data_IF_699761234698
#
_entry.id   IF_699761234698
#
_cell.length_a   1.000
_cell.length_b   1.000
_cell.length_c   1.000
_cell.angle_alpha   90.00
_cell.angle_beta   90.00
_cell.angle_gamma   90.00
#
_symmetry.space_group_name_H-M   'P 1'
#
loop_
_entity.id
_entity.type
_entity.pdbx_description
1 polymer ?
#
# COMPACT_ATOMS: atom_id res chain seq x y z
N UNK A 1 0.66 -20.99 -25.57
CA UNK A 1 1.64 -21.18 -25.93
C UNK A 1 2.57 -20.32 -26.42
N UNK A 2 4.12 -20.45 -26.30
CA UNK A 2 4.96 -19.59 -26.40
C UNK A 2 5.50 -18.20 -25.03
N UNK A 3 6.34 -18.24 -24.28
CA UNK A 3 7.54 -19.41 -24.11
C UNK A 3 8.51 -18.98 -23.21
N UNK A 4 8.82 -20.12 -22.44
CA UNK A 4 9.87 -20.37 -21.26
C UNK A 4 11.06 -20.22 -21.90
N UNK A 5 12.03 -19.10 -21.22
CA UNK A 5 13.38 -19.14 -21.97
C UNK A 5 14.38 -18.48 -20.44
N UNK A 6 14.43 -19.92 -19.94
CA UNK A 6 15.96 -19.85 -19.04
C UNK A 6 17.30 -19.95 -19.68
N UNK A 7 17.81 -18.80 -19.37
CA UNK A 7 19.36 -18.92 -19.79
C UNK A 7 19.84 -18.65 -18.60
N UNK A 8 20.80 -19.54 -18.39
CA UNK A 8 22.06 -19.86 -17.76
C UNK A 8 23.00 -18.61 -17.64
N UNK A 9 23.68 -18.03 -16.40
CA UNK A 9 24.96 -17.86 -16.04
C UNK A 9 25.19 -17.99 -14.78
N UNK A 10 26.52 -18.01 -14.36
CA UNK A 10 26.96 -18.63 -13.05
C UNK A 10 27.35 -18.05 -12.59
N UNK A 11 27.42 -18.44 -10.81
CA UNK A 11 28.21 -18.17 -9.79
C UNK A 11 28.63 -16.63 -9.58
N UNK A 12 28.22 -15.57 -8.42
CA UNK A 12 28.56 -14.90 -8.10
C UNK A 12 27.47 -14.74 -6.50
N UNK A 13 27.70 -15.38 -5.25
CA UNK A 13 27.27 -15.10 -4.09
C UNK A 13 27.09 -14.28 -3.51
N UNK A 14 26.23 -14.04 -3.69
CA UNK A 14 25.57 -13.40 -1.90
C UNK A 14 24.09 -13.58 -1.80
N UNK A 15 23.80 -14.44 -0.82
CA UNK A 15 22.11 -14.99 -0.08
C UNK A 15 21.21 -14.28 -0.16
N UNK A 16 20.90 -13.31 -1.09
CA UNK A 16 19.46 -12.67 -1.67
C UNK A 16 18.51 -13.93 -1.65
N UNK A 17 17.47 -14.56 -0.28
CA UNK A 17 16.87 -15.40 -0.95
C UNK A 17 15.73 -14.13 -1.16
N UNK A 18 14.84 -14.20 -2.55
CA UNK A 18 14.01 -13.79 -3.08
C UNK A 18 12.82 -13.77 -2.30
N UNK A 19 12.22 -13.63 -1.41
CA UNK A 19 11.06 -13.55 -1.51
C UNK A 19 9.86 -13.06 -2.15
N UNK A 20 9.62 -14.19 -2.90
CA UNK A 20 8.23 -13.57 -3.91
C UNK A 20 7.16 -13.11 -3.56
N UNK A 21 7.35 -11.99 -3.30
CA UNK A 21 5.98 -10.80 -3.14
C UNK A 21 4.64 -11.23 -3.96
N UNK A 22 3.43 -11.16 -4.13
CA UNK A 22 2.35 -11.39 -4.81
C UNK A 22 2.03 -10.43 -4.78
N UNK A 23 1.82 -9.17 -5.79
CA UNK A 23 1.19 -8.08 -5.72
C UNK A 23 -0.28 -8.47 -6.68
N UNK A 24 -1.11 -8.79 -5.52
CA UNK A 24 -2.59 -8.32 -6.28
C UNK A 24 -3.12 -7.10 -6.20
N UNK A 25 -3.74 -6.38 -7.73
CA UNK A 25 -4.71 -5.19 -7.27
C UNK A 25 -6.09 -5.45 -7.59
N UNK A 26 -7.08 -4.88 -7.07
CA UNK A 26 -8.59 -4.78 -7.04
C UNK A 26 -8.52 -3.39 -7.52
N UNK A 27 -9.18 -2.92 -9.03
CA UNK A 27 -9.87 -1.25 -8.76
C UNK A 27 -11.05 -1.70 -8.26
N UNK A 28 -11.25 -0.29 -7.20
CA UNK A 28 -12.45 -0.50 -5.82
C UNK A 28 -13.32 0.43 -6.91
N UNK A 29 -12.80 1.69 -7.28
CA UNK A 29 -13.47 3.25 -7.95
C UNK A 29 -12.58 3.72 -8.82
N UNK A 30 -13.45 4.43 -10.02
CA UNK A 30 -12.57 5.24 -10.76
C UNK A 30 -10.97 5.46 -10.52
N UNK A 31 -11.37 6.52 -8.87
CA UNK A 31 -10.02 7.03 -8.18
C UNK A 31 -9.31 6.06 -7.50
N UNK A 32 -9.46 4.82 -7.25
CA UNK A 32 -9.49 4.11 -6.20
C UNK A 32 -8.75 2.98 -6.60
N UNK A 33 -6.82 2.62 -6.45
CA UNK A 33 -6.10 1.45 -6.54
C UNK A 33 -6.39 0.64 -5.17
N UNK A 34 -6.61 -0.15 -5.08
CA UNK A 34 -6.05 -0.88 -3.81
C UNK A 34 -4.80 -2.25 -4.17
N UNK A 35 -3.95 -1.72 -3.53
CA UNK A 35 -2.73 -3.11 -3.98
C UNK A 35 -2.14 -3.43 -2.63
N UNK A 36 -2.72 -4.87 -2.61
CA UNK A 36 -2.52 -6.25 -1.49
C UNK A 36 -1.20 -6.62 -2.05
N UNK A 37 -0.42 -6.76 -0.94
CA UNK A 37 0.60 -7.44 -0.82
C UNK A 37 0.80 -8.69 -0.07
N UNK A 38 0.89 -9.97 -0.35
CA UNK A 38 1.28 -11.54 0.15
C UNK A 38 2.29 -11.46 0.55
N UNK A 39 2.60 -12.00 1.27
CA UNK A 39 4.06 -13.32 1.78
C UNK A 39 3.75 -14.13 1.30
N UNK A 40 4.67 -14.94 0.14
CA UNK A 40 4.18 -16.46 -0.15
C UNK A 40 5.12 -16.81 1.00
N UNK A 41 4.63 -18.06 2.17
CA UNK A 41 5.82 -18.56 2.65
C UNK A 41 5.15 -20.26 2.35
N UNK A 42 6.45 -21.12 2.47
CA UNK A 42 6.52 -22.36 2.12
C UNK A 42 5.99 -23.24 3.72
N UNK A 43 5.61 -22.40 4.91
CA UNK A 43 4.84 -23.22 5.59
C UNK A 43 2.99 -22.53 5.74
N UNK A 44 2.51 -23.36 5.84
CA UNK A 44 0.97 -23.16 6.25
C UNK A 44 0.75 -22.15 7.09
N UNK A 45 0.94 -20.75 6.37
CA UNK A 45 0.34 -19.57 7.34
C UNK A 45 -1.29 -19.29 6.25
N UNK A 46 -2.51 -18.80 7.29
CA UNK A 46 -3.36 -18.78 6.56
C UNK A 46 -2.17 -16.84 5.77
N UNK A 47 -3.73 -16.93 4.62
CA UNK A 47 -2.91 -16.13 3.70
C UNK A 47 -3.50 -14.47 3.79
N UNK A 48 -2.94 -14.43 5.14
CA UNK A 48 -4.16 -12.80 5.42
C UNK A 48 -3.33 -11.80 5.13
N UNK A 49 -3.55 -10.72 4.56
CA UNK A 49 -3.07 -9.71 4.09
C UNK A 49 -2.16 -8.79 5.00
N UNK A 50 -0.97 -8.79 4.77
CA UNK A 50 -0.11 -8.36 5.93
C UNK A 50 0.27 -6.69 5.59
N UNK A 51 0.10 -5.99 4.81
CA UNK A 51 -0.25 -4.77 3.97
C UNK A 51 -1.26 -4.32 3.00
N UNK A 52 -2.03 -3.02 3.59
CA UNK A 52 -2.46 -2.22 2.47
C UNK A 52 -2.50 -0.98 2.20
N UNK A 53 -2.12 -0.68 0.33
CA UNK A 53 -2.01 0.52 0.48
C UNK A 53 -3.16 1.34 0.04
N UNK A 54 -3.35 2.31 0.21
CA UNK A 54 -4.41 3.40 -0.49
C UNK A 54 -4.22 4.53 -0.89
N UNK A 55 -4.30 4.89 -2.21
CA UNK A 55 -3.73 6.19 -2.79
C UNK A 55 -5.26 6.57 -2.66
N UNK A 56 -4.75 8.46 -2.24
CA UNK A 56 -5.57 9.40 -2.12
C UNK A 56 -5.53 10.40 -3.57
N UNK A 57 -6.22 10.98 -4.14
CA UNK A 57 -5.94 12.26 -5.33
C UNK A 57 -6.36 13.27 -4.50
N UNK A 58 -4.92 14.03 -3.79
CA UNK A 58 -5.23 15.10 -3.02
C UNK A 58 -5.74 16.38 -3.77
N UNK A 59 -5.58 16.25 -4.86
CA UNK A 59 -6.54 17.67 -5.55
C UNK A 59 -8.32 17.16 -5.61
N UNK A 60 -8.66 16.27 -4.73
CA UNK A 60 -9.90 15.77 -5.55
C UNK A 60 -10.19 15.96 -3.96
N UNK A 61 -10.83 17.22 -3.77
CA UNK A 61 -11.53 17.52 -2.11
C UNK A 61 -12.92 17.08 -2.20
N UNK A 62 -13.56 16.81 -3.41
CA UNK A 62 -15.32 16.26 -3.06
C UNK A 62 -15.08 14.75 -2.44
N UNK A 63 -14.01 14.12 -3.92
CA UNK A 63 -14.30 12.93 -3.28
C UNK A 63 -13.39 12.01 -2.10
N UNK A 64 -12.90 13.03 -1.03
CA UNK A 64 -11.80 12.35 -0.56
C UNK A 64 -13.04 11.78 0.93
N UNK A 65 -13.90 12.24 0.73
CA UNK A 65 -15.32 11.71 1.79
C UNK A 65 -16.22 10.57 1.40
N UNK A 66 -16.11 10.31 -0.24
CA UNK A 66 -15.90 8.87 -0.52
C UNK A 66 -14.98 7.93 -0.40
N UNK A 67 -13.37 8.32 -0.43
CA UNK A 67 -12.63 7.86 -0.41
C UNK A 67 -12.62 7.36 1.70
N UNK A 68 -12.92 7.95 2.05
CA UNK A 68 -13.09 7.68 3.67
C UNK A 68 -13.99 6.38 3.97
N UNK A 69 -15.08 6.80 3.15
CA UNK A 69 -16.30 5.72 3.41
C UNK A 69 -15.79 4.46 2.92
N UNK A 70 -15.14 3.93 1.66
CA UNK A 70 -14.62 3.30 1.10
C UNK A 70 -13.11 2.92 1.72
N UNK A 71 -12.11 3.11 2.51
CA UNK A 71 -11.67 2.78 3.78
C UNK A 71 -12.31 2.05 4.55
N UNK A 72 -12.83 2.94 5.45
CA UNK A 72 -13.24 2.36 6.25
C UNK A 72 -14.45 1.26 6.05
N UNK A 73 -15.11 0.63 4.98
CA UNK A 73 -15.68 -0.32 4.73
C UNK A 73 -14.70 -1.98 4.32
N UNK A 74 -13.42 -1.33 3.70
CA UNK A 74 -12.30 -1.94 3.78
C UNK A 74 -11.78 -2.67 4.99
N UNK A 75 -11.26 -1.65 6.15
CA UNK A 75 -10.92 -2.14 7.24
C UNK A 75 -11.79 -2.84 8.27
N UNK A 76 -13.44 -3.10 7.72
CA UNK A 76 -13.84 -3.91 8.21
C UNK A 76 -13.63 -5.20 7.79
N UNK A 77 -13.13 -5.20 6.65
CA UNK A 77 -13.25 -7.34 6.29
C UNK A 77 -11.66 -7.75 6.96
N UNK A 78 -12.52 -8.97 6.98
CA UNK A 78 -12.06 -10.11 8.32
C UNK A 78 -10.92 -10.40 7.55
N UNK A 79 -10.37 -10.47 6.14
CA UNK A 79 -9.08 -10.40 5.44
C UNK A 79 -7.64 -9.25 5.74
N UNK A 80 -8.97 -8.12 6.43
CA UNK A 80 -7.79 -6.62 6.45
C UNK A 80 -7.71 -6.24 7.60
N UNK A 81 -8.54 -6.96 9.09
CA UNK A 81 -8.60 -6.46 10.33
C UNK A 81 -6.78 -6.10 10.86
N UNK A 82 -5.89 -7.13 10.13
CA UNK A 82 -4.88 -6.94 10.91
C UNK A 82 -3.38 -6.30 9.53
N UNK A 83 -3.75 -5.95 8.57
CA UNK A 83 -3.12 -5.07 7.70
C UNK A 83 -2.53 -3.94 8.20
N UNK A 84 -1.64 -3.80 7.66
CA UNK A 84 -0.63 -2.42 7.74
C UNK A 84 -1.07 -1.13 7.22
N UNK A 85 -1.49 -0.03 7.29
CA UNK A 85 -2.12 0.71 6.31
C UNK A 85 -1.35 1.80 6.21
N UNK A 86 -0.51 1.67 4.65
CA UNK A 86 -0.54 2.85 4.04
C UNK A 86 -1.09 3.54 2.74
N UNK A 87 -1.06 5.24 3.59
CA UNK A 87 -1.51 6.39 2.50
C UNK A 87 -0.75 6.91 2.20
N UNK A 88 -1.69 7.16 0.33
CA UNK A 88 -0.39 7.73 -0.35
C UNK A 88 -1.29 9.03 -0.42
N UNK A 89 -0.93 10.21 0.04
CA UNK A 89 -1.60 11.59 -0.24
C UNK A 89 -0.89 12.02 -1.98
N UNK A 90 -1.28 11.40 -2.76
CA UNK A 90 -1.20 11.50 -4.40
C UNK A 90 -1.20 13.38 -4.66
N UNK A 91 -0.22 13.16 -6.29
CA UNK A 91 -0.77 14.41 -6.95
C UNK A 91 -0.26 15.63 -6.16
N UNK A 92 0.61 16.31 -4.79
CA UNK A 92 1.22 16.96 -4.20
C UNK A 92 1.36 17.89 -5.16
N UNK A 93 1.78 17.82 -6.42
CA UNK A 93 2.54 18.72 -7.33
C UNK A 93 1.29 19.66 -8.20
N UNK A 94 0.15 19.72 -7.23
CA UNK A 94 -0.91 20.29 -7.95
C UNK A 94 -1.62 21.30 -6.97
N UNK A 95 -1.70 22.59 -7.30
CA UNK A 95 -1.56 23.69 -6.10
C UNK A 95 -2.65 23.80 -5.20
N UNK A 96 -3.95 22.87 -5.33
CA UNK A 96 -5.04 22.80 -4.50
C UNK A 96 -5.05 21.39 -3.93
N UNK A 97 -4.09 20.79 -4.05
CA UNK A 97 -3.94 19.64 -3.12
C UNK A 97 -3.57 19.42 -1.61
N UNK A 98 -4.37 19.09 -1.12
CA UNK A 98 -4.50 18.41 0.07
C UNK A 98 -3.78 18.05 1.29
N UNK A 99 -2.83 18.65 2.04
CA UNK A 99 -1.41 17.85 2.70
C UNK A 99 -1.74 17.13 3.35
N UNK A 100 -0.89 15.81 3.51
CA UNK A 100 -1.10 15.15 4.55
C UNK A 100 -2.02 14.98 6.34
N UNK A 101 -1.64 16.26 6.57
CA UNK A 101 -2.14 16.62 8.11
C UNK A 101 -3.64 16.49 7.63
N UNK A 102 -4.53 17.42 6.17
CA UNK A 102 -5.53 17.89 5.78
C UNK A 102 -6.17 16.62 5.47
N UNK A 103 -5.58 15.63 4.59
CA UNK A 103 -6.73 14.17 3.93
C UNK A 103 -6.23 13.15 5.81
N UNK A 104 -5.48 13.30 6.53
CA UNK A 104 -5.98 12.31 8.13
C UNK A 104 -6.86 12.56 8.79
N UNK A 105 -7.00 14.03 9.00
CA UNK A 105 -8.40 14.30 9.25
C UNK A 105 -9.49 14.16 8.75
N UNK A 106 -9.44 14.29 7.07
CA UNK A 106 -11.07 13.91 6.26
C UNK A 106 -10.67 12.31 5.88
N UNK A 107 -9.88 11.75 6.40
CA UNK A 107 -10.20 10.25 6.32
C UNK A 107 -10.69 9.51 7.75
N UNK A 108 -10.28 10.29 8.98
CA UNK A 108 -10.30 10.28 9.91
C UNK A 108 -9.20 9.07 10.93
N UNK A 109 -8.06 9.12 10.11
CA UNK A 109 -7.31 8.16 10.52
C UNK A 109 -6.85 8.14 11.74
N UNK A 110 -7.13 8.85 12.79
CA UNK A 110 -6.87 9.36 14.02
C UNK A 110 -7.63 8.55 15.41
N UNK A 111 -8.85 7.84 14.33
CA UNK A 111 -9.95 7.08 14.73
C UNK A 111 -9.04 5.30 15.05
N UNK A 112 -8.19 5.34 14.40
CA UNK A 112 -7.72 3.95 14.13
C UNK A 112 -6.81 3.20 15.13
N UNK A 113 -6.89 3.67 16.12
CA UNK A 113 -5.66 3.58 17.59
C UNK A 113 -5.16 2.02 17.75
N UNK A 114 -5.74 0.63 17.16
CA UNK A 114 -5.66 -0.37 17.10
C UNK A 114 -4.85 -1.05 16.05
N UNK A 115 -4.71 -0.10 15.18
CA UNK A 115 -3.62 -0.28 13.60
C UNK A 115 -2.70 0.61 13.54
N UNK A 116 -1.31 0.03 12.90
CA UNK A 116 -0.42 0.50 12.54
C UNK A 116 -1.35 1.43 11.10
N UNK A 117 -0.66 2.97 11.03
CA UNK A 117 -0.84 3.18 10.02
C UNK A 117 -0.03 4.37 9.41
N UNK A 118 0.41 4.75 8.32
CA UNK A 118 1.51 5.92 8.13
C UNK A 118 1.14 6.68 6.83
N UNK A 119 0.65 7.86 6.77
CA UNK A 119 0.63 8.62 5.48
C UNK A 119 1.92 9.32 4.81
N UNK A 120 2.33 9.31 3.46
CA UNK A 120 3.30 10.04 3.05
C UNK A 120 2.59 10.86 1.78
N UNK A 121 2.89 12.01 1.58
CA UNK A 121 3.07 13.09 0.51
C UNK A 121 3.54 11.90 -0.45
N UNK A 122 2.91 12.23 -1.88
CA UNK A 122 3.61 11.84 -2.80
C UNK A 122 3.08 12.76 -4.35
N UNK A 123 4.00 12.63 -5.49
CA UNK A 123 3.82 12.51 -7.02
C UNK A 123 3.77 11.72 -7.51
N UNK A 124 3.31 10.62 -7.60
CA UNK A 124 3.60 10.20 -9.17
C UNK A 124 3.78 9.78 -10.22
N UNK A 125 3.95 11.58 -10.67
CA UNK A 125 4.50 11.21 -11.75
C UNK A 125 6.20 11.48 -11.54
N UNK A 126 6.50 12.54 -11.14
CA UNK A 126 7.79 12.35 -10.69
C UNK A 126 8.73 11.20 -9.98
N UNK A 127 7.98 10.76 -9.09
CA UNK A 127 7.80 9.72 -8.18
C UNK A 127 8.33 9.68 -6.69
N UNK A 128 8.27 10.97 -6.54
CA UNK A 128 8.55 11.99 -4.93
C UNK A 128 7.93 10.92 -3.81
N UNK A 129 8.20 10.49 -2.65
CA UNK A 129 7.47 10.33 -1.90
C UNK A 129 7.36 8.58 -1.92
N UNK A 130 7.54 7.81 -3.02
CA UNK A 130 6.97 6.86 -3.07
C UNK A 130 8.05 5.69 -2.41
N UNK A 131 9.33 6.37 -2.30
CA UNK A 131 10.36 5.22 -1.87
C UNK A 131 10.02 5.36 -0.23
N UNK A 132 9.68 6.16 0.02
CA UNK A 132 9.83 6.45 1.26
C UNK A 132 8.73 5.95 2.10
N UNK A 133 7.88 5.88 1.65
CA UNK A 133 6.06 4.83 1.57
C UNK A 133 6.36 4.10 1.81
N UNK A 134 7.04 3.13 0.94
CA UNK A 134 7.21 1.87 0.78
C UNK A 134 8.55 1.10 1.42
N UNK A 135 9.02 1.89 2.02
CA UNK A 135 9.94 1.04 2.79
C UNK A 135 10.04 1.34 4.24
N UNK A 136 9.22 2.51 4.48
CA UNK A 136 7.79 2.37 6.20
C UNK A 136 7.02 1.10 5.81
N UNK A 137 6.75 0.83 4.45
CA UNK A 137 5.61 0.03 5.11
C UNK A 137 6.73 -1.48 5.05
N UNK A 138 7.52 -1.97 4.20
CA UNK A 138 8.78 -2.69 4.39
C UNK A 138 8.70 -3.28 5.46
N UNK A 139 9.64 -2.26 6.24
CA UNK A 139 9.68 -2.20 7.57
C UNK A 139 8.80 -2.31 8.91
N UNK A 140 7.79 -1.78 8.58
CA UNK A 140 6.40 -2.85 9.57
C UNK A 140 6.33 -3.93 9.57
N UNK A 141 6.10 -4.40 7.88
CA UNK A 141 6.13 -6.42 7.80
C UNK A 141 7.16 -6.71 7.95
N UNK A 142 8.40 -6.24 7.99
CA UNK A 142 9.77 -7.18 8.82
C UNK A 142 9.16 -7.33 10.24
N UNK A 143 8.75 -6.38 10.86
CA UNK A 143 9.05 -5.95 12.41
C UNK A 143 7.13 -7.08 12.60
N UNK A 144 6.16 -7.33 12.27
CA UNK A 144 5.51 -8.35 12.36
C UNK A 144 5.67 -9.84 12.79
N UNK A 145 6.28 -10.23 13.57
CA UNK A 145 6.85 -11.53 13.73
C UNK A 145 5.69 -12.04 14.56
#
# INVERSE_FOLDING_TARGET
>A
MWADRTRSAPFGDTTFRTHRVRRASKRVTPSTFLFFFRKKSISFVPLTVSGLIFVVDSNDRERVNEAREELMRMLAEDELRDAVLLVFANKQDLPNAMNAAEITDKLGLHSLRHRNWYIQATCATSGDGLYEGLDWLANQLKNKK
#
